data_IF_696705414949
#
_entry.id   IF_696705414949
#
_cell.length_a   1.000
_cell.length_b   1.000
_cell.length_c   1.000
_cell.angle_alpha   90.00
_cell.angle_beta   90.00
_cell.angle_gamma   90.00
#
_symmetry.space_group_name_H-M   'P 1'
#
loop_
_entity.id
_entity.type
_entity.pdbx_description
1 polymer ?
#
# COMPACT_ATOMS: atom_id res chain seq x y z
N UNK A 1 -4.23 45.31 16.66
CA UNK A 1 -5.13 44.81 16.01
C UNK A 1 -4.33 43.53 15.03
N UNK A 2 -4.40 44.86 13.57
CA UNK A 2 -3.81 44.04 12.18
C UNK A 2 -2.33 43.02 12.44
N UNK A 3 -1.66 43.96 13.36
CA UNK A 3 -0.16 42.53 13.76
C UNK A 3 -0.45 40.94 13.92
N UNK A 4 -1.35 41.13 14.75
CA UNK A 4 -1.75 39.79 15.69
C UNK A 4 -2.75 39.31 14.92
N UNK A 5 -3.37 39.77 13.81
CA UNK A 5 -3.99 38.83 12.89
C UNK A 5 -3.01 38.16 11.52
N UNK A 6 -2.16 39.13 11.26
CA UNK A 6 -1.12 38.54 10.06
C UNK A 6 -0.51 37.69 10.77
N UNK A 7 -0.01 37.65 12.22
CA UNK A 7 0.84 36.28 12.52
C UNK A 7 0.03 35.51 12.83
N UNK A 8 -1.29 35.38 13.40
CA UNK A 8 -2.34 33.95 13.43
C UNK A 8 -2.40 33.61 11.81
N UNK A 9 -2.84 34.56 11.00
CA UNK A 9 -2.52 33.90 9.55
C UNK A 9 -1.64 33.09 9.40
N UNK A 10 -0.43 33.67 9.33
CA UNK A 10 0.75 33.04 9.07
C UNK A 10 1.02 31.82 9.81
N UNK A 11 0.70 31.38 11.21
CA UNK A 11 0.58 30.79 11.78
C UNK A 11 -0.39 29.19 11.20
N UNK A 12 -1.72 29.84 10.63
CA UNK A 12 -2.49 29.08 10.38
C UNK A 12 -2.50 28.29 9.26
N UNK A 13 -1.23 29.88 8.23
CA UNK A 13 -0.79 28.50 6.78
C UNK A 13 0.32 27.65 7.24
N UNK A 14 1.53 28.13 7.79
CA UNK A 14 2.05 26.93 8.52
C UNK A 14 1.53 25.84 8.79
N UNK A 15 0.85 25.35 9.60
CA UNK A 15 0.18 24.17 10.15
C UNK A 15 -0.77 23.65 8.96
N UNK A 16 -1.21 24.81 8.12
CA UNK A 16 -2.26 23.97 6.83
C UNK A 16 -1.08 23.26 6.16
N UNK A 17 0.06 23.93 5.41
CA UNK A 17 1.08 23.51 4.84
C UNK A 17 1.58 22.13 5.04
N UNK A 18 2.29 22.27 6.65
CA UNK A 18 2.41 20.91 7.27
C UNK A 18 1.43 19.89 7.33
N UNK A 19 0.45 20.04 7.63
CA UNK A 19 -0.63 18.87 7.24
C UNK A 19 -0.87 17.98 5.82
N UNK A 20 -0.86 19.21 4.97
CA UNK A 20 -0.67 18.42 3.51
C UNK A 20 0.40 18.04 3.21
N UNK A 21 1.54 18.28 3.31
CA UNK A 21 2.68 17.51 3.61
C UNK A 21 2.91 16.39 4.42
N UNK A 22 2.25 16.02 5.58
CA UNK A 22 2.44 15.02 6.78
C UNK A 22 1.32 13.55 5.76
N UNK A 23 0.30 13.68 4.92
CA UNK A 23 -0.54 12.81 4.61
C UNK A 23 0.51 11.93 3.37
N UNK A 24 1.73 11.80 3.86
CA UNK A 24 2.57 11.03 2.93
C UNK A 24 3.17 9.44 3.07
N UNK A 25 1.53 8.89 3.85
CA UNK A 25 1.81 7.79 4.74
C UNK A 25 1.19 7.08 3.20
N UNK A 26 1.30 5.41 2.88
CA UNK A 26 1.13 4.94 1.72
C UNK A 26 1.32 3.89 2.24
N UNK A 27 0.41 2.73 0.98
CA UNK A 27 0.33 0.99 0.99
C UNK A 27 0.30 0.77 0.12
N UNK A 28 0.94 -0.36 0.19
CA UNK A 28 1.20 -1.10 -0.96
C UNK A 28 0.65 -2.96 0.00
N UNK A 29 0.17 -3.59 -1.19
CA UNK A 29 -0.49 -4.89 -0.94
C UNK A 29 0.26 -5.86 -1.88
N UNK A 30 1.35 -6.79 -1.41
CA UNK A 30 1.55 -7.68 -2.57
C UNK A 30 1.82 -9.29 -2.08
N UNK A 31 0.73 -10.38 -3.25
CA UNK A 31 1.03 -11.60 -3.40
C UNK A 31 1.93 -11.74 -3.77
N UNK A 32 2.86 -12.90 -2.60
CA UNK A 32 3.65 -13.94 -3.22
C UNK A 32 3.20 -15.02 -3.25
N UNK A 33 2.67 -15.41 -5.19
CA UNK A 33 2.10 -16.47 -5.25
C UNK A 33 3.15 -17.96 -5.51
N UNK A 34 3.20 -18.65 -4.25
CA UNK A 34 3.76 -20.15 -4.63
C UNK A 34 3.64 -21.11 -4.87
N UNK A 35 4.06 -21.88 -5.31
CA UNK A 35 3.67 -23.66 -5.93
C UNK A 35 2.85 -24.21 -4.97
N UNK A 36 3.15 -23.67 -3.23
CA UNK A 36 2.41 -24.19 -1.87
C UNK A 36 1.35 -23.59 -1.76
N UNK A 37 0.89 -22.06 -1.93
CA UNK A 37 0.22 -21.53 -1.42
C UNK A 37 0.39 -20.12 -1.68
N UNK A 38 -0.46 -18.89 -1.37
CA UNK A 38 -0.15 -17.21 -1.63
C UNK A 38 0.37 -17.01 -0.47
N UNK A 39 1.11 -15.67 -0.45
CA UNK A 39 1.09 -15.01 1.17
C UNK A 39 0.54 -13.91 0.50
N UNK A 40 0.54 -12.67 1.50
CA UNK A 40 -0.30 -11.60 1.78
C UNK A 40 0.75 -10.52 2.54
N UNK A 41 1.76 -9.29 1.92
CA UNK A 41 2.27 -8.93 2.32
C UNK A 41 1.56 -7.64 2.30
N UNK A 42 1.39 -6.72 3.41
CA UNK A 42 1.14 -5.34 2.93
C UNK A 42 2.30 -4.53 3.96
N UNK A 43 2.75 -3.43 3.11
CA UNK A 43 3.56 -2.48 3.08
C UNK A 43 3.24 -1.25 3.66
N UNK A 44 3.51 -0.42 4.79
CA UNK A 44 3.60 0.34 5.03
C UNK A 44 4.52 1.40 5.22
N UNK A 45 4.14 2.73 4.23
CA UNK A 45 5.58 3.23 3.46
C UNK A 45 5.80 4.96 4.06
N UNK A 46 6.45 5.61 3.77
CA UNK A 46 6.40 6.84 3.98
C UNK A 46 6.98 7.58 2.82
N UNK A 47 5.77 8.58 2.09
CA UNK A 47 6.56 9.85 1.04
C UNK A 47 7.61 10.72 1.52
N UNK A 48 8.82 11.11 1.11
CA UNK A 48 9.36 12.43 1.73
C UNK A 48 9.48 13.47 0.02
N UNK A 49 9.25 14.36 0.23
CA UNK A 49 9.94 15.36 -0.96
C UNK A 49 11.21 15.72 -0.84
N UNK A 50 11.85 15.41 -2.22
CA UNK A 50 13.08 15.24 -2.34
C UNK A 50 13.41 16.75 -4.07
N UNK A 51 14.12 17.27 -3.72
CA UNK A 51 14.45 17.92 -4.93
C UNK A 51 15.60 17.42 -5.84
N UNK A 52 15.09 17.09 -7.17
CA UNK A 52 15.65 16.39 -7.73
C UNK A 52 16.19 17.61 -9.21
N UNK A 53 17.31 17.88 -9.43
CA UNK A 53 17.04 18.96 -10.37
C UNK A 53 16.63 20.17 -10.64
N UNK A 54 16.18 20.73 -9.60
CA UNK A 54 15.28 21.83 -9.67
C UNK A 54 13.33 21.33 -9.57
N UNK A 55 13.34 20.29 -9.71
CA UNK A 55 11.81 19.64 -9.55
C UNK A 55 12.05 18.60 -7.72
N UNK A 56 10.86 18.82 -7.04
CA UNK A 56 10.53 18.46 -5.98
C UNK A 56 9.50 17.00 -6.35
N UNK A 57 10.29 15.92 -6.33
CA UNK A 57 9.42 14.28 -6.39
C UNK A 57 9.29 14.21 -5.15
N UNK A 58 8.55 13.04 -5.61
CA UNK A 58 8.19 12.43 -4.12
C UNK A 58 9.52 10.82 -4.14
N UNK A 59 10.28 10.91 -3.12
CA UNK A 59 10.97 9.76 -2.67
C UNK A 59 10.40 8.58 -1.03
N UNK A 60 10.23 6.79 -1.76
CA UNK A 60 10.29 6.56 -0.66
C UNK A 60 10.95 6.24 0.35
N UNK A 61 10.78 6.65 1.89
CA UNK A 61 11.68 6.76 3.14
C UNK A 61 12.45 5.62 3.26
N UNK A 62 13.42 5.29 4.08
CA UNK A 62 14.05 4.46 3.92
C UNK A 62 13.79 3.46 4.63
N UNK A 63 12.60 3.72 5.69
CA UNK A 63 12.03 2.90 6.53
C UNK A 63 10.60 2.63 5.71
N UNK A 64 10.75 0.99 5.82
CA UNK A 64 9.22 0.95 5.20
C UNK A 64 8.71 -0.37 6.15
N UNK A 65 7.44 -0.63 6.35
CA UNK A 65 7.13 -1.49 7.65
C UNK A 65 6.46 -2.50 6.84
N UNK A 66 6.74 -3.44 6.58
CA UNK A 66 6.04 -4.71 6.34
C UNK A 66 5.41 -6.08 6.73
N UNK A 67 4.62 -6.48 6.96
CA UNK A 67 4.29 -7.90 7.71
C UNK A 67 3.30 -8.44 6.99
N UNK A 68 3.66 -9.99 6.99
CA UNK A 68 2.78 -10.59 7.08
C UNK A 68 1.37 -11.02 7.55
N UNK A 69 0.38 -10.58 6.46
CA UNK A 69 -1.06 -10.49 7.08
C UNK A 69 -1.55 -11.68 6.87
N UNK A 70 -1.54 -12.65 5.74
CA UNK A 70 -2.40 -13.80 5.54
C UNK A 70 -1.67 -14.60 4.88
N UNK A 71 -1.64 -16.13 5.14
CA UNK A 71 -1.42 -17.16 3.96
C UNK A 71 -2.73 -17.87 3.86
N UNK A 72 -2.75 -18.22 2.33
CA UNK A 72 -3.71 -19.62 1.78
C UNK A 72 -3.18 -20.31 1.39
N UNK A 73 -2.87 -21.38 2.56
CA UNK A 73 -2.51 -22.68 2.21
C UNK A 73 -3.52 -23.51 1.39
N UNK A 74 -3.31 -23.81 0.54
CA UNK A 74 -3.77 -24.67 -0.94
C UNK A 74 -2.89 -25.24 -1.53
N UNK A 75 -3.42 -25.82 -2.70
CA UNK A 75 -2.06 -26.40 -3.43
C UNK A 75 -1.54 -25.79 -4.53
N UNK A 76 -1.68 -24.33 -4.19
CA UNK A 76 -0.73 -23.08 -4.69
C UNK A 76 -2.19 -22.65 -6.12
N UNK A 77 -1.74 -21.32 -6.74
CA UNK A 77 -2.97 -20.75 -8.04
C UNK A 77 -2.82 -21.73 -9.20
N UNK A 78 -1.90 -22.25 -9.31
CA UNK A 78 -1.79 -23.61 -10.76
C UNK A 78 -3.27 -24.72 -10.03
N UNK A 79 -3.59 -24.80 -9.25
CA UNK A 79 -4.53 -25.84 -8.92
C UNK A 79 -5.64 -25.84 -9.00
N UNK A 80 -6.62 -24.37 -9.80
CA UNK A 80 -7.45 -23.57 -10.03
C UNK A 80 -7.20 -23.79 -11.52
N UNK A 81 -8.87 -23.94 -11.91
CA UNK A 81 -9.21 -24.20 -13.44
C UNK A 81 -10.02 -23.05 -14.36
N UNK A 82 -10.30 -22.47 -13.49
CA UNK A 82 -11.26 -21.40 -13.92
C UNK A 82 -10.87 -19.87 -12.78
N UNK A 83 -11.22 -19.06 -13.37
CA UNK A 83 -11.06 -17.32 -12.62
C UNK A 83 -12.18 -17.33 -11.67
N UNK A 84 -13.22 -17.66 -11.85
CA UNK A 84 -14.41 -17.68 -10.26
C UNK A 84 -13.72 -18.11 -9.21
N UNK A 85 -13.36 -19.60 -9.97
CA UNK A 85 -12.65 -20.71 -7.97
C UNK A 85 -11.63 -19.52 -7.34
N UNK A 86 -10.93 -18.66 -8.20
CA UNK A 86 -9.83 -17.61 -7.73
C UNK A 86 -10.50 -16.65 -6.83
N UNK A 87 -11.70 -15.99 -7.84
CA UNK A 87 -11.73 -14.66 -6.80
C UNK A 87 -12.05 -15.25 -5.19
N UNK A 88 -12.81 -15.94 -4.39
CA UNK A 88 -13.23 -16.36 -3.20
C UNK A 88 -11.74 -16.35 -2.41
N UNK A 89 -10.87 -17.47 -2.55
CA UNK A 89 -9.15 -17.36 -2.67
C UNK A 89 -8.92 -16.13 -1.92
N UNK A 90 -8.95 -14.95 -2.72
CA UNK A 90 -8.47 -13.54 -1.72
C UNK A 90 -8.88 -13.35 -0.89
N UNK A 91 -10.78 -13.34 -1.39
CA UNK A 91 -11.38 -12.61 -0.44
C UNK A 91 -11.19 -12.93 1.18
N UNK A 92 -10.75 -13.17 1.65
CA UNK A 92 -10.59 -13.71 3.57
C UNK A 92 -9.51 -13.01 3.19
N UNK A 93 -8.31 -12.69 2.75
CA UNK A 93 -7.13 -11.97 3.26
C UNK A 93 -7.80 -10.51 2.81
N UNK A 94 -8.30 -10.19 1.84
CA UNK A 94 -8.77 -8.76 1.58
C UNK A 94 -9.35 -7.83 2.23
N UNK A 95 -9.97 -8.78 2.58
CA UNK A 95 -11.22 -8.49 4.35
C UNK A 95 -10.20 -8.17 5.04
N UNK A 96 -9.11 -8.86 5.43
CA UNK A 96 -7.70 -8.27 6.75
C UNK A 96 -7.47 -7.28 6.06
N UNK A 97 -6.92 -6.99 4.16
CA UNK A 97 -6.35 -5.48 4.61
C UNK A 97 -7.06 -4.54 4.68
N UNK A 98 -8.32 -4.59 4.04
CA UNK A 98 -9.43 -3.34 4.57
C UNK A 98 -9.38 -2.98 6.57
N UNK A 99 -9.06 -3.98 7.06
CA UNK A 99 -9.56 -3.73 8.46
C UNK A 99 -7.86 -3.07 8.91
N UNK A 100 -7.01 -2.71 8.02
CA UNK A 100 -5.77 -2.43 8.21
C UNK A 100 -5.43 -1.15 7.63
N UNK A 101 -5.92 -0.87 5.85
CA UNK A 101 -5.38 0.27 5.37
C UNK A 101 -6.97 1.09 5.69
N UNK A 102 -7.00 2.42 6.01
CA UNK A 102 -7.43 3.30 5.98
C UNK A 102 -8.88 3.52 4.31
N UNK A 103 -9.82 4.19 4.90
CA UNK A 103 -10.88 3.93 3.68
C UNK A 103 -10.16 4.82 2.32
N UNK A 104 -9.81 6.13 2.94
CA UNK A 104 -9.28 7.10 2.38
C UNK A 104 -7.96 6.91 1.44
N UNK A 105 -7.36 5.81 1.84
CA UNK A 105 -5.81 4.94 1.35
C UNK A 105 -6.36 4.17 0.33
N UNK A 106 -7.72 3.51 0.36
CA UNK A 106 -7.53 2.03 -0.21
C UNK A 106 -7.84 2.29 -1.64
N UNK A 107 -8.17 3.15 -2.16
CA UNK A 107 -8.22 3.73 -3.59
C UNK A 107 -6.99 3.84 -4.44
N UNK A 108 -5.80 4.34 -3.53
CA UNK A 108 -4.43 5.09 -3.73
C UNK A 108 -3.48 3.24 -3.68
N UNK A 109 -4.17 1.96 -2.61
CA UNK A 109 -2.97 1.26 -2.51
C UNK A 109 -2.72 0.45 -3.61
N UNK A 110 -1.42 0.66 -4.15
CA UNK A 110 -1.34 -0.48 -5.48
C UNK A 110 -1.16 -2.12 -4.87
N UNK A 111 -1.55 -2.83 -5.57
CA UNK A 111 -1.85 -4.33 -5.18
C UNK A 111 -0.95 -4.68 -6.30
N UNK A 112 -0.16 -5.67 -6.29
CA UNK A 112 0.70 -6.39 -7.42
C UNK A 112 0.62 -8.06 -6.43
N UNK A 113 0.43 -9.15 -7.66
CA UNK A 113 0.47 -10.26 -7.20
C UNK A 113 1.94 -10.89 -8.69
N UNK A 114 2.92 -11.61 -7.67
CA UNK A 114 3.99 -11.96 -8.47
C UNK A 114 3.73 -13.50 -8.31
N UNK A 115 3.91 -14.23 -8.91
CA UNK A 115 3.55 -15.55 -9.27
C UNK A 115 5.22 -16.04 -9.74
N UNK A 116 5.30 -17.12 -8.77
CA UNK A 116 6.40 -17.78 -9.26
C UNK A 116 6.29 -18.95 -9.75
N UNK A 117 7.22 -20.16 -10.33
CA UNK A 117 7.79 -21.25 -10.96
C UNK A 117 6.40 -22.15 -10.57
N UNK A 118 5.46 -22.01 -9.88
CA UNK A 118 4.06 -22.79 -9.40
C UNK A 118 3.18 -22.30 -10.61
N UNK A 119 3.16 -21.34 -11.29
CA UNK A 119 1.61 -20.72 -11.81
C UNK A 119 2.67 -20.89 -13.23
N UNK A 120 3.46 -20.88 -14.02
CA UNK A 120 4.10 -21.21 -14.96
C UNK A 120 3.71 -22.06 -15.81
N UNK A 121 3.55 -23.59 -15.07
CA UNK A 121 3.14 -25.01 -15.51
C UNK A 121 1.53 -25.15 -15.75
N UNK A 122 1.15 -24.03 -15.75
CA UNK A 122 -0.52 -23.95 -16.23
C UNK A 122 -0.79 -24.10 -17.90
N UNK A 123 -1.15 -25.61 -18.26
CA UNK A 123 -1.26 -25.18 -19.67
C UNK A 123 -2.75 -24.72 -20.10
#
# INVERSE_FOLDING_TARGET
MLRQLILLAIFLMSVYSKSILVDQEQFAIIFDAGSKGTRMYIYKYQLEPVDILGRIKLKIQDSIEQKLYCELNDNGLGSYTSVDQIAPYFSNCMQKANELIPIEKRSQTYISLLATAGVRLLQ
#
